data_IF_176434832268
#
_entry.id   IF_176434832268
#
_cell.length_a   1.000
_cell.length_b   1.000
_cell.length_c   1.000
_cell.angle_alpha   90.00
_cell.angle_beta   90.00
_cell.angle_gamma   90.00
#
_symmetry.space_group_name_H-M   'P 1'
#
loop_
_entity.id
_entity.type
_entity.pdbx_description
1 polymer ?
#
# COMPACT_ATOMS: atom_id res chain seq x y z
N UNK A 1 -15.11 -13.48 -8.89
CA UNK A 1 -15.68 -15.21 -8.02
C UNK A 1 -13.75 -15.81 -7.90
N UNK A 2 -13.62 -15.26 -6.70
CA UNK A 2 -11.81 -15.74 -6.21
C UNK A 2 -11.63 -17.26 -6.25
N UNK A 3 -10.61 -17.35 -7.44
CA UNK A 3 -10.17 -18.76 -7.83
C UNK A 3 -8.70 -18.54 -6.60
N UNK A 4 -9.30 -18.31 -5.26
CA UNK A 4 -8.08 -18.96 -4.46
C UNK A 4 -7.68 -20.27 -4.55
N UNK A 5 -6.33 -20.53 -5.32
CA UNK A 5 -5.84 -21.35 -4.73
C UNK A 5 -5.98 -22.77 -5.15
N UNK A 6 -6.49 -22.93 -6.36
CA UNK A 6 -6.49 -24.08 -7.23
C UNK A 6 -5.32 -24.65 -7.81
N UNK A 7 -3.68 -24.03 -8.06
CA UNK A 7 -2.36 -24.44 -8.16
C UNK A 7 -1.60 -24.92 -7.18
N UNK A 8 -2.15 -25.07 -6.09
CA UNK A 8 -1.72 -25.78 -4.53
C UNK A 8 -2.37 -27.53 -4.57
N UNK A 9 -3.18 -27.69 -5.44
CA UNK A 9 -3.72 -28.87 -5.60
C UNK A 9 -3.03 -30.23 -6.69
N UNK A 10 -2.84 -31.28 -6.29
CA UNK A 10 -2.55 -32.54 -6.55
C UNK A 10 -3.69 -33.12 -7.34
N UNK A 11 -3.50 -33.63 -8.56
CA UNK A 11 -4.44 -34.36 -9.06
C UNK A 11 -5.26 -35.39 -8.36
N UNK A 12 -4.82 -36.05 -7.66
CA UNK A 12 -5.48 -36.31 -6.61
C UNK A 12 -6.38 -35.58 -5.55
N UNK A 13 -5.93 -34.34 -5.41
CA UNK A 13 -7.14 -33.52 -4.36
C UNK A 13 -8.02 -33.09 -5.16
N UNK A 14 -7.95 -32.75 -6.71
CA UNK A 14 -8.43 -32.30 -7.73
C UNK A 14 -9.69 -33.01 -7.80
N UNK A 15 -9.43 -34.55 -7.99
CA UNK A 15 -9.94 -36.04 -7.98
C UNK A 15 -10.78 -35.97 -6.94
N UNK A 16 -10.86 -35.73 -5.76
CA UNK A 16 -11.38 -35.89 -4.27
C UNK A 16 -12.54 -35.02 -4.68
N UNK A 17 -12.08 -33.62 -4.55
CA UNK A 17 -13.58 -32.35 -5.08
C UNK A 17 -14.14 -32.55 -5.97
N UNK A 18 -13.45 -33.21 -6.91
CA UNK A 18 -15.01 -33.39 -8.31
C UNK A 18 -15.82 -35.12 -7.87
N UNK A 19 -15.41 -35.71 -7.26
CA UNK A 19 -15.89 -36.90 -6.61
C UNK A 19 -16.99 -36.16 -5.95
N UNK A 20 -16.66 -34.93 -4.66
CA UNK A 20 -17.43 -34.88 -3.55
C UNK A 20 -19.17 -34.16 -4.33
N UNK A 21 -18.25 -33.05 -5.38
CA UNK A 21 -18.93 -32.41 -6.41
C UNK A 21 -20.11 -33.20 -6.88
N UNK A 22 -19.91 -34.42 -7.50
CA UNK A 22 -20.51 -34.97 -8.19
C UNK A 22 -21.79 -36.11 -7.53
N UNK A 23 -21.24 -36.89 -6.42
CA UNK A 23 -22.05 -37.03 -5.04
C UNK A 23 -23.26 -36.08 -4.63
N UNK A 24 -22.62 -34.43 -4.21
CA UNK A 24 -23.56 -33.70 -3.95
C UNK A 24 -24.90 -33.94 -5.10
N UNK A 25 -24.48 -33.33 -6.22
CA UNK A 25 -25.47 -33.37 -7.28
C UNK A 25 -26.58 -34.88 -7.32
N UNK A 26 -25.95 -35.80 -7.46
CA UNK A 26 -26.78 -37.04 -7.01
C UNK A 26 -28.01 -37.30 -5.53
N UNK A 27 -27.14 -36.83 -4.88
CA UNK A 27 -27.88 -36.28 -3.68
C UNK A 27 -28.56 -35.35 -3.61
N UNK A 28 -29.16 -34.07 -5.08
CA UNK A 28 -29.39 -32.95 -5.22
C UNK A 28 -30.84 -33.61 -5.62
N UNK A 29 -29.96 -34.53 -6.57
CA UNK A 29 -31.24 -35.21 -7.61
C UNK A 29 -32.06 -35.93 -6.86
N UNK A 30 -31.69 -36.71 -5.99
CA UNK A 30 -32.52 -38.38 -5.32
C UNK A 30 -31.92 -37.87 -3.48
N UNK A 31 -32.21 -37.10 -2.67
CA UNK A 31 -32.48 -36.77 -1.58
C UNK A 31 -32.56 -37.84 -0.58
N UNK A 32 -31.86 -39.06 -0.64
CA UNK A 32 -31.77 -40.04 0.25
C UNK A 32 -31.08 -40.32 1.52
N UNK A 33 -31.48 -40.41 2.62
CA UNK A 33 -30.28 -40.99 3.32
C UNK A 33 -28.81 -41.58 2.85
N UNK A 34 -28.72 -42.52 2.50
CA UNK A 34 -27.94 -43.31 1.93
C UNK A 34 -27.04 -42.18 0.53
N UNK A 35 -27.92 -41.43 -0.01
CA UNK A 35 -26.62 -40.78 -0.87
C UNK A 35 -26.57 -39.18 -0.07
N UNK A 36 -27.00 -38.77 1.23
CA UNK A 36 -26.26 -37.99 2.04
C UNK A 36 -25.40 -38.51 2.84
N UNK A 37 -25.26 -39.77 3.16
CA UNK A 37 -24.38 -40.10 3.91
C UNK A 37 -22.87 -40.58 3.19
N UNK A 38 -23.29 -40.95 1.73
CA UNK A 38 -22.01 -40.97 0.75
C UNK A 38 -21.62 -39.31 0.18
N UNK A 39 -22.41 -38.79 0.25
CA UNK A 39 -21.64 -37.34 -0.36
C UNK A 39 -20.88 -36.44 1.16
N UNK A 40 -21.26 -36.81 2.24
CA UNK A 40 -20.57 -36.48 3.43
C UNK A 40 -19.59 -37.15 3.21
N UNK A 41 -19.32 -38.70 3.75
CA UNK A 41 -17.84 -38.71 3.55
C UNK A 41 -17.27 -38.50 2.44
N UNK A 42 -17.45 -38.72 1.51
CA UNK A 42 -16.78 -37.42 -0.23
C UNK A 42 -16.21 -36.16 0.41
N UNK A 43 -16.95 -35.44 1.15
CA UNK A 43 -17.19 -34.02 1.69
C UNK A 43 -15.69 -34.10 2.81
N UNK A 44 -15.75 -35.00 3.69
CA UNK A 44 -14.65 -35.11 4.58
C UNK A 44 -13.35 -35.32 3.91
N UNK A 45 -12.89 -36.89 2.90
CA UNK A 45 -12.38 -36.83 2.41
C UNK A 45 -11.79 -35.74 1.42
N UNK A 46 -12.42 -35.16 0.81
CA UNK A 46 -12.00 -33.85 0.20
C UNK A 46 -11.38 -33.10 1.11
N UNK A 47 -11.95 -32.79 2.45
CA UNK A 47 -11.75 -31.54 3.17
C UNK A 47 -10.15 -31.97 3.93
N UNK A 48 -9.99 -33.11 4.11
CA UNK A 48 -8.89 -33.70 4.63
C UNK A 48 -8.06 -33.97 3.89
N UNK A 49 -7.99 -34.10 2.18
CA UNK A 49 -6.93 -34.06 1.30
C UNK A 49 -6.66 -32.47 1.16
N UNK A 50 -7.56 -31.55 1.22
CA UNK A 50 -7.01 -30.21 1.08
C UNK A 50 -5.92 -29.44 1.72
N UNK A 51 -6.52 -29.83 3.70
CA UNK A 51 -6.03 -29.90 4.83
C UNK A 51 -4.50 -30.45 4.80
N UNK A 52 -4.11 -31.56 4.20
CA UNK A 52 -2.92 -32.27 4.04
C UNK A 52 -2.19 -31.67 3.23
N UNK A 53 -2.33 -30.87 2.04
CA UNK A 53 -2.20 -30.24 0.66
C UNK A 53 -1.60 -29.29 1.16
N UNK A 54 -2.39 -28.26 2.11
CA UNK A 54 -2.29 -26.76 2.56
C UNK A 54 -1.13 -27.50 3.79
N UNK A 55 -0.72 -28.17 4.62
CA UNK A 55 0.18 -28.41 5.44
C UNK A 55 1.50 -28.37 4.71
N UNK A 56 1.51 -29.49 3.82
CA UNK A 56 2.73 -29.87 3.20
C UNK A 56 3.66 -28.71 2.26
N UNK A 57 2.70 -27.96 1.66
CA UNK A 57 2.80 -26.48 0.96
C UNK A 57 3.71 -25.54 1.95
N UNK A 58 2.57 -25.41 3.87
CA UNK A 58 3.31 -24.51 4.66
C UNK A 58 4.47 -25.05 4.73
N UNK A 59 5.03 -26.04 5.39
CA UNK A 59 5.64 -27.13 6.35
C UNK A 59 7.10 -26.56 5.13
N UNK A 60 6.77 -26.80 3.83
CA UNK A 60 7.84 -26.35 2.86
C UNK A 60 8.34 -25.08 2.64
N UNK A 61 7.37 -24.04 2.27
CA UNK A 61 7.84 -22.46 3.07
C UNK A 61 8.65 -22.48 4.15
N UNK A 62 7.93 -23.21 4.83
CA UNK A 62 8.63 -22.67 6.32
C UNK A 62 9.69 -23.27 6.24
N UNK A 63 10.45 -24.29 5.89
CA UNK A 63 11.76 -25.06 5.30
C UNK A 63 12.48 -23.64 4.82
N UNK A 64 12.10 -23.12 3.48
CA UNK A 64 13.12 -22.40 2.72
C UNK A 64 12.91 -20.84 3.65
N UNK A 65 12.39 -21.01 4.31
CA UNK A 65 12.43 -19.60 5.54
C UNK A 65 13.39 -19.31 6.27
N UNK A 66 13.92 -21.05 6.97
CA UNK A 66 14.91 -21.12 7.91
C UNK A 66 16.72 -20.96 6.87
N UNK A 67 16.37 -20.55 5.55
CA UNK A 67 17.65 -20.97 4.94
C UNK A 67 17.93 -19.11 4.41
N UNK A 68 19.15 -18.92 4.43
CA UNK A 68 19.59 -17.95 3.82
C UNK A 68 18.67 -17.04 2.61
N UNK A 69 18.26 -17.82 1.82
CA UNK A 69 17.68 -17.24 0.93
C UNK A 69 16.03 -16.94 1.44
N UNK A 70 15.70 -17.71 2.53
CA UNK A 70 14.27 -17.13 3.19
C UNK A 70 14.15 -15.80 3.69
N UNK A 71 14.39 -14.64 3.85
CA UNK A 71 14.50 -13.48 3.82
C UNK A 71 13.94 -12.39 2.32
N UNK A 72 14.39 -13.05 1.22
CA UNK A 72 13.98 -12.71 0.16
C UNK A 72 12.63 -13.26 -0.36
N UNK A 73 12.23 -14.16 0.10
CA UNK A 73 11.13 -15.01 -0.19
C UNK A 73 10.20 -14.36 1.01
N UNK A 74 10.05 -13.77 1.92
CA UNK A 74 9.68 -13.36 2.74
C UNK A 74 9.11 -12.03 1.75
N UNK A 75 9.69 -11.03 1.40
CA UNK A 75 9.49 -10.07 1.11
C UNK A 75 8.61 -9.95 -0.56
N UNK A 76 9.08 -11.60 -1.63
CA UNK A 76 8.74 -11.79 -2.49
C UNK A 76 6.88 -11.95 -2.11
N UNK A 77 6.80 -12.70 -1.07
CA UNK A 77 4.89 -13.41 -0.14
C UNK A 77 4.40 -12.26 -0.01
N UNK A 78 5.12 -11.22 0.88
CA UNK A 78 4.54 -10.15 1.25
C UNK A 78 4.15 -9.10 -0.22
N UNK A 79 4.93 -9.04 -0.88
CA UNK A 79 4.99 -7.99 -2.11
C UNK A 79 3.57 -8.36 -2.75
N UNK A 80 3.83 -9.98 -2.89
CA UNK A 80 2.75 -10.62 -3.48
C UNK A 80 1.31 -10.08 -2.89
N UNK A 81 0.99 -10.57 -1.97
CA UNK A 81 -0.23 -10.08 -0.89
C UNK A 81 -0.59 -8.68 -0.87
N UNK A 82 0.33 -7.73 -0.99
CA UNK A 82 0.20 -6.46 -1.32
C UNK A 82 -0.67 -6.36 -2.69
N UNK A 83 0.06 -6.58 -3.57
CA UNK A 83 -0.81 -6.41 -4.60
C UNK A 83 -2.11 -7.30 -5.04
N UNK A 84 -1.98 -8.21 -4.53
CA UNK A 84 -3.58 -8.52 -4.42
C UNK A 84 -4.54 -8.23 -3.57
N UNK A 85 -4.20 -6.87 -2.42
CA UNK A 85 -5.25 -6.31 -1.87
C UNK A 85 -5.32 -4.91 -2.40
N UNK A 86 -4.50 -4.91 -3.35
CA UNK A 86 -5.04 -3.39 -4.15
C UNK A 86 -6.17 -3.71 -5.22
N UNK A 87 -7.08 -3.00 -4.68
CA UNK A 87 -8.23 -2.92 -5.68
C UNK A 87 -8.57 -2.52 -6.61
N UNK A 88 -7.86 -1.89 -7.19
CA UNK A 88 -7.02 -1.12 -8.52
C UNK A 88 -5.47 -1.64 -8.57
N UNK A 89 -5.32 -2.10 -10.00
CA UNK A 89 -4.60 -2.34 -10.36
C UNK A 89 -3.68 -0.67 -10.49
N UNK A 90 -2.70 -0.74 -10.36
CA UNK A 90 -2.01 0.87 -10.09
C UNK A 90 -2.44 1.97 -10.94
N UNK A 91 -3.40 2.45 -11.18
CA UNK A 91 -3.85 3.40 -12.12
C UNK A 91 -3.05 4.10 -12.97
N UNK A 92 -2.30 4.55 -13.84
CA UNK A 92 -1.56 4.90 -14.55
C UNK A 92 -1.90 5.70 -15.79
N UNK A 93 -2.81 6.13 -15.61
CA UNK A 93 -3.97 7.31 -16.83
C UNK A 93 -4.16 8.45 -16.12
N UNK A 94 -4.00 9.44 -17.41
CA UNK A 94 -3.66 10.80 -16.75
C UNK A 94 -4.60 11.45 -18.12
N UNK A 95 -5.43 12.78 -18.02
CA UNK A 95 -6.30 13.11 -18.68
C UNK A 95 -5.69 13.84 -19.29
N UNK A 96 -5.71 14.60 -20.90
CA UNK A 96 -5.50 15.44 -22.05
C UNK A 96 -6.40 16.40 -21.43
N UNK A 97 -6.06 17.67 -22.30
CA UNK A 97 -6.60 18.79 -22.17
C UNK A 97 -7.91 19.00 -22.54
N UNK A 98 -8.74 17.42 -22.73
CA UNK A 98 -10.08 17.71 -23.86
C UNK A 98 -10.76 16.04 -22.73
N UNK A 99 -10.24 16.26 -21.34
CA UNK A 99 -10.79 15.18 -20.54
C UNK A 99 -10.44 13.96 -20.85
N UNK A 100 -10.12 13.17 -22.00
CA UNK A 100 -9.49 11.98 -22.31
C UNK A 100 -8.62 11.63 -21.61
N UNK A 101 -8.90 10.33 -21.37
CA UNK A 101 -7.75 9.34 -20.36
C UNK A 101 -7.04 9.37 -21.74
N UNK A 102 -5.42 9.07 -21.24
CA UNK A 102 -4.50 8.91 -22.12
C UNK A 102 -3.91 7.11 -21.23
N UNK A 103 -3.92 6.48 -21.27
CA UNK A 103 -2.97 5.01 -20.87
C UNK A 103 -1.86 4.86 -21.36
N UNK A 104 -1.40 5.27 -22.74
CA UNK A 104 -0.38 5.07 -23.01
C UNK A 104 1.48 5.82 -22.30
N UNK A 105 1.78 5.31 -21.78
CA UNK A 105 3.51 5.37 -20.85
C UNK A 105 3.83 6.96 -21.81
N UNK A 106 4.35 6.72 -22.95
CA UNK A 106 4.90 7.90 -23.96
C UNK A 106 4.44 9.14 -23.75
N UNK A 107 2.92 8.95 -23.90
CA UNK A 107 2.11 10.02 -24.10
C UNK A 107 1.54 10.78 -22.80
N UNK A 108 1.63 9.96 -21.60
CA UNK A 108 1.46 10.34 -20.34
C UNK A 108 3.08 11.34 -20.23
N UNK A 109 3.82 10.58 -20.17
CA UNK A 109 4.95 11.64 -20.00
C UNK A 109 5.27 12.93 -20.99
N UNK A 110 4.80 12.89 -22.28
CA UNK A 110 4.30 13.89 -22.98
C UNK A 110 3.67 14.81 -22.51
N UNK A 111 2.40 14.13 -22.31
CA UNK A 111 1.18 15.28 -21.44
C UNK A 111 1.97 15.59 -19.89
N UNK A 112 2.88 15.60 -19.27
CA UNK A 112 3.04 16.31 -17.89
C UNK A 112 4.85 16.94 -18.05
N UNK A 113 5.20 16.75 -19.79
CA UNK A 113 6.27 17.11 -19.69
C UNK A 113 5.25 18.85 -20.32
N UNK A 114 4.45 18.80 -20.81
CA UNK A 114 3.89 19.79 -21.77
C UNK A 114 3.07 20.46 -21.10
N UNK A 115 1.99 20.07 -19.47
CA UNK A 115 2.01 20.62 -18.72
C UNK A 115 2.52 21.34 -17.99
N UNK A 116 4.17 21.03 -17.52
CA UNK A 116 4.97 21.68 -16.38
C UNK A 116 6.06 22.65 -16.92
N UNK A 117 5.87 22.67 -18.54
CA UNK A 117 6.33 23.48 -19.18
C UNK A 117 5.61 24.92 -19.38
N UNK A 118 4.15 24.62 -19.54
CA UNK A 118 3.14 25.67 -19.48
C UNK A 118 3.23 26.47 -18.21
N UNK A 119 2.78 25.60 -17.27
CA UNK A 119 2.61 26.11 -15.38
C UNK A 119 4.13 26.84 -15.31
N UNK A 120 5.07 26.61 -15.40
CA UNK A 120 6.30 27.00 -15.03
C UNK A 120 6.94 28.28 -15.92
N UNK A 121 6.56 28.56 -16.81
CA UNK A 121 6.94 29.56 -17.69
C UNK A 121 5.79 31.04 -17.72
N UNK A 122 4.36 30.51 -17.64
CA UNK A 122 3.34 31.72 -16.88
C UNK A 122 3.76 32.36 -15.44
N UNK A 123 4.21 33.58 -15.23
CA UNK A 123 4.32 34.58 -14.10
C UNK A 123 3.10 34.78 -14.19
N UNK A 124 2.30 34.31 -12.48
CA UNK A 124 0.92 34.94 -12.18
C UNK A 124 0.97 36.30 -11.78
N UNK A 125 0.01 36.93 -13.03
CA UNK A 125 -0.31 38.19 -12.61
C UNK A 125 -0.06 38.60 -11.01
N UNK A 126 1.14 39.04 -10.12
CA UNK A 126 1.02 39.87 -9.52
C UNK A 126 1.54 41.10 -8.82
N UNK A 127 0.84 41.95 -8.40
CA UNK A 127 1.27 43.10 -7.59
C UNK A 127 2.66 43.37 -8.45
N UNK A 128 2.84 44.54 -8.35
CA UNK A 128 4.58 44.91 -8.21
C UNK A 128 5.08 44.71 -6.84
N UNK A 129 6.09 44.12 -6.70
CA UNK A 129 6.95 44.08 -5.54
C UNK A 129 7.46 45.16 -5.20
N UNK A 130 6.52 45.78 -3.74
CA UNK A 130 7.37 47.44 -3.23
C UNK A 130 8.43 47.14 -3.48
N UNK A 131 9.00 48.30 -4.31
CA UNK A 131 10.83 48.64 -4.26
C UNK A 131 11.14 49.58 -2.87
N UNK A 132 11.28 48.28 -1.78
CA UNK A 132 11.72 49.34 -0.38
C UNK A 132 13.05 49.42 -0.76
N UNK A 133 13.98 50.72 -0.32
CA UNK A 133 15.20 50.71 -0.46
C UNK A 133 15.70 49.99 0.22
N UNK A 134 16.85 49.33 0.10
CA UNK A 134 17.52 48.19 1.08
C UNK A 134 18.08 49.17 1.84
N UNK A 135 17.60 48.02 3.25
CA UNK A 135 17.71 48.73 4.94
C UNK A 135 19.62 48.37 4.74
N UNK A 136 20.56 49.69 4.67
CA UNK A 136 21.93 49.88 4.96
C UNK A 136 22.34 49.22 6.20
N UNK A 137 22.55 48.77 6.74
CA UNK A 137 22.68 48.53 8.44
C UNK A 137 23.44 46.66 8.59
N UNK A 138 24.01 47.07 9.26
CA UNK A 138 24.74 45.83 10.24
C UNK A 138 23.43 45.12 10.65
N UNK A 139 22.94 43.45 10.51
CA UNK A 139 22.32 42.65 10.29
C UNK A 139 21.85 42.33 11.59
N UNK A 140 21.01 42.71 12.88
CA UNK A 140 21.17 43.23 14.10
C UNK A 140 21.52 41.31 14.51
N UNK A 141 22.20 41.07 15.75
CA UNK A 141 22.01 39.57 16.32
C UNK A 141 20.26 38.97 16.65
N UNK A 142 20.56 38.17 16.77
CA UNK A 142 19.39 37.50 17.30
C UNK A 142 19.08 37.35 18.29
N UNK A 143 18.33 38.35 19.21
CA UNK A 143 18.12 38.63 20.53
C UNK A 143 17.56 37.28 21.36
N UNK A 144 17.87 36.79 22.25
CA UNK A 144 17.41 36.10 23.47
C UNK A 144 15.50 36.06 23.45
N UNK A 145 15.57 37.23 23.49
CA UNK A 145 14.06 38.00 23.56
C UNK A 145 13.06 37.34 22.45
N UNK A 146 13.80 37.96 21.17
CA UNK A 146 13.18 37.94 19.78
C UNK A 146 13.36 35.54 19.86
N UNK A 147 14.19 35.28 20.44
CA UNK A 147 13.59 33.38 20.06
C UNK A 147 12.93 33.34 21.07
N UNK A 148 12.61 34.08 21.96
CA UNK A 148 11.64 33.54 23.56
C UNK A 148 10.17 34.00 22.42
N UNK A 149 9.98 34.97 22.25
CA UNK A 149 8.59 35.88 21.06
C UNK A 149 8.46 34.71 20.14
N UNK A 150 9.53 34.55 19.31
CA UNK A 150 8.96 33.13 18.23
C UNK A 150 8.46 32.18 18.90
N UNK A 151 9.57 31.78 19.76
CA UNK A 151 8.74 30.28 20.40
C UNK A 151 7.16 30.83 21.10
N UNK A 152 6.90 31.65 21.49
CA UNK A 152 6.22 31.58 22.12
C UNK A 152 4.65 31.76 20.75
N UNK A 153 4.80 32.01 19.92
CA UNK A 153 4.36 32.50 18.22
C UNK A 153 3.64 31.17 18.08
N UNK A 154 4.45 30.09 18.16
CA UNK A 154 4.34 28.66 17.67
C UNK A 154 3.13 27.76 18.00
N UNK A 155 2.14 27.60 17.44
CA UNK A 155 1.04 26.85 17.62
C UNK A 155 1.30 25.04 18.12
N UNK A 156 0.24 24.98 19.13
CA UNK A 156 0.79 23.15 19.56
C UNK A 156 -0.22 22.38 18.56
N UNK A 157 0.20 21.40 18.09
CA UNK A 157 -0.20 20.22 17.39
C UNK A 157 -0.52 20.51 16.73
N UNK A 158 0.64 21.17 15.46
CA UNK A 158 0.53 20.85 14.34
C UNK A 158 1.46 19.86 13.71
N UNK A 159 1.34 19.64 12.31
CA UNK A 159 2.04 18.72 11.76
C UNK A 159 3.63 18.77 11.49
N UNK A 160 4.37 18.38 11.85
CA UNK A 160 5.68 18.02 11.71
C UNK A 160 6.47 18.14 10.29
N UNK A 161 7.42 18.93 10.21
CA UNK A 161 8.05 18.82 8.71
C UNK A 161 9.06 17.90 8.69
N UNK A 162 9.84 17.45 7.60
CA UNK A 162 10.59 16.68 7.07
C UNK A 162 11.50 15.97 8.39
N UNK A 163 12.26 17.40 9.62
CA UNK A 163 13.02 16.97 10.52
C UNK A 163 11.98 16.33 11.93
N UNK A 164 10.59 16.40 11.37
CA UNK A 164 9.94 15.51 12.87
C UNK A 164 10.05 15.70 14.03
N UNK A 165 10.16 17.38 14.07
CA UNK A 165 10.34 17.91 15.08
C UNK A 165 9.50 18.56 15.59
N UNK A 166 7.92 18.34 16.60
CA UNK A 166 7.15 18.92 16.78
C UNK A 166 7.41 20.30 18.14
N UNK A 167 6.19 21.08 17.71
CA UNK A 167 6.19 22.67 18.41
C UNK A 167 6.48 22.52 19.95
N UNK A 168 6.08 21.68 20.37
CA UNK A 168 5.96 21.37 21.66
C UNK A 168 7.05 20.98 22.55
N UNK A 169 8.26 20.29 21.59
CA UNK A 169 9.65 20.19 22.15
C UNK A 169 10.78 21.45 22.02
N UNK A 170 10.36 22.24 21.13
CA UNK A 170 10.45 23.61 21.20
C UNK A 170 10.55 24.80 22.77
N UNK A 171 9.22 24.44 22.33
CA UNK A 171 8.29 25.02 24.03
C UNK A 171 8.56 24.34 25.46
N UNK A 172 9.29 23.43 25.22
CA UNK A 172 9.03 22.43 26.31
C UNK A 172 10.51 23.36 27.78
N UNK A 173 10.82 23.33 28.58
CA UNK A 173 11.35 24.10 29.35
C UNK A 173 12.86 23.56 29.30
N UNK A 174 13.19 22.52 28.73
CA UNK A 174 14.81 21.62 28.99
C UNK A 174 15.38 22.37 27.92
N UNK A 175 15.33 23.65 27.15
CA UNK A 175 16.54 24.78 26.76
C UNK A 175 17.27 25.04 27.83
N UNK A 176 18.72 24.94 28.20
CA UNK A 176 19.46 25.54 28.63
C UNK A 176 20.64 26.07 27.65
N UNK A 177 20.82 26.84 27.49
CA UNK A 177 21.65 27.65 26.71
C UNK A 177 22.76 27.72 26.93
N UNK A 178 23.80 26.94 27.04
CA UNK A 178 25.16 26.77 27.95
C UNK A 178 26.06 27.92 28.12
N UNK A 179 26.39 28.59 29.46
CA UNK A 179 27.02 29.58 29.62
C UNK A 179 28.06 29.84 28.62
#
# INVERSE_FOLDING_TARGET
MIDRQTWLWTEEDKEKARAKKRLYNVFLCNKTAANWSTYREARRVAKKAVAIAKAAHYDEVSRRLETHDGERLIYRVARTRQRQSEDVGKFHGVNNDHDQLIMDTKKDMERWRNYFEKTSTEEFPHPPLPQAEPIPGPILPISAEEVVLALRKMKPGKATGPDDVAAELWKSRHWNPAN
#
